data_IF_668682297098
#
_entry.id   IF_668682297098
#
_cell.length_a   1.000
_cell.length_b   1.000
_cell.length_c   1.000
_cell.angle_alpha   90.00
_cell.angle_beta   90.00
_cell.angle_gamma   90.00
#
_symmetry.space_group_name_H-M   'P 1'
#
loop_
_entity.id
_entity.type
_entity.pdbx_description
1 polymer ?
#
# COMPACT_ATOMS: atom_id res chain seq x y z
N UNK A 1 -2.84 2.56 0.96
CA UNK A 1 -1.38 3.01 -0.12
C UNK A 1 -1.35 4.55 -0.63
N UNK A 2 -0.90 5.51 0.07
CA UNK A 2 -0.95 6.89 -0.52
C UNK A 2 -0.22 6.72 -1.39
N UNK A 3 1.01 5.82 -1.54
CA UNK A 3 2.11 6.39 -2.43
C UNK A 3 1.54 6.18 -3.84
N UNK A 4 0.84 5.33 -4.72
CA UNK A 4 0.00 5.24 -5.46
C UNK A 4 -0.36 6.73 -6.50
N UNK A 5 -0.91 7.80 -5.63
CA UNK A 5 -1.07 8.82 -6.41
C UNK A 5 -0.09 9.47 -6.57
N UNK A 6 0.95 9.70 -5.91
CA UNK A 6 1.85 10.50 -6.40
C UNK A 6 2.65 9.51 -7.35
N UNK A 7 2.52 8.47 -7.91
CA UNK A 7 3.28 7.88 -8.97
C UNK A 7 1.95 7.92 -10.13
N UNK A 8 0.95 8.63 -10.28
CA UNK A 8 0.15 8.73 -11.34
C UNK A 8 -0.86 7.36 -11.57
N UNK A 9 -0.49 6.30 -11.11
CA UNK A 9 -0.97 5.53 -10.77
C UNK A 9 -2.26 4.56 -10.80
N UNK A 10 -3.10 4.76 -11.61
CA UNK A 10 -4.86 3.92 -11.72
C UNK A 10 -4.77 2.26 -10.98
N UNK A 11 -5.63 2.11 -10.54
CA UNK A 11 -5.91 0.54 -9.95
C UNK A 11 -5.83 -0.49 -10.58
N UNK A 12 -6.36 -0.37 -11.98
CA UNK A 12 -6.59 -0.91 -13.08
C UNK A 12 -4.67 -1.31 -13.62
N UNK A 13 -3.90 -0.11 -13.30
CA UNK A 13 -2.68 -0.19 -14.05
C UNK A 13 -1.51 -1.35 -12.98
N UNK A 14 -2.19 -1.51 -11.75
CA UNK A 14 -1.27 -1.84 -10.27
C UNK A 14 -1.56 -3.09 -10.41
N UNK A 15 -3.13 -3.21 -10.92
CA UNK A 15 -3.87 -5.10 -10.69
C UNK A 15 -2.62 -5.60 -12.49
N UNK A 16 -2.48 -4.96 -13.77
CA UNK A 16 -1.95 -5.21 -14.41
C UNK A 16 -0.65 -5.63 -13.83
N UNK A 17 0.24 -4.97 -13.50
CA UNK A 17 1.70 -5.17 -13.08
C UNK A 17 1.53 -6.18 -12.23
N UNK A 18 0.55 -6.00 -11.17
CA UNK A 18 1.26 -6.85 -9.84
C UNK A 18 0.64 -8.02 -9.63
N UNK A 19 -0.83 -8.53 -10.79
CA UNK A 19 -1.32 -9.98 -10.59
C UNK A 19 -2.94 -10.01 -9.93
N UNK A 20 -2.70 -8.78 -8.53
CA UNK A 20 -3.92 -8.73 -7.53
C UNK A 20 -5.00 -8.28 -7.94
N UNK A 21 -5.68 -8.60 -7.93
CA UNK A 21 -7.49 -7.86 -8.37
C UNK A 21 -7.35 -6.28 -7.96
N UNK A 22 -8.01 -5.59 -8.62
CA UNK A 22 -8.33 -4.56 -7.86
C UNK A 22 -9.24 -4.26 -6.52
N UNK A 23 -10.15 -5.48 -6.48
CA UNK A 23 -10.71 -5.83 -4.70
C UNK A 23 -9.91 -6.12 -3.76
N UNK A 24 -8.87 -7.39 -3.99
CA UNK A 24 -7.76 -7.10 -3.24
C UNK A 24 -6.74 -6.17 -3.07
N UNK A 25 -6.26 -5.35 -4.13
CA UNK A 25 -6.05 -3.98 -3.86
C UNK A 25 -6.68 -2.82 -2.64
N UNK A 26 -8.10 -2.69 -3.40
CA UNK A 26 -9.27 -1.88 -2.47
C UNK A 26 -8.76 -2.59 -0.99
N UNK A 27 -9.37 -3.61 -0.82
CA UNK A 27 -9.21 -4.34 0.49
C UNK A 27 -8.13 -3.87 1.76
N UNK A 28 -6.65 -3.99 0.50
CA UNK A 28 -5.67 -4.36 1.15
C UNK A 28 -5.32 -2.67 1.26
N UNK A 29 -5.83 -1.57 0.78
CA UNK A 29 -5.39 -0.19 0.85
C UNK A 29 -6.48 0.75 2.34
N UNK A 30 -7.99 -0.15 2.55
CA UNK A 30 -8.49 0.05 3.65
C UNK A 30 -7.55 -0.62 4.84
N UNK A 31 -7.10 -1.20 4.92
CA UNK A 31 -6.26 -2.21 6.21
C UNK A 31 -7.65 -3.40 6.31
N UNK A 32 -8.20 -3.99 5.40
CA UNK A 32 -8.56 -4.93 5.73
C UNK A 32 -8.72 -6.43 5.27
N UNK A 33 -7.12 -6.21 4.82
CA UNK A 33 -6.10 -7.42 5.14
C UNK A 33 -4.51 -6.96 5.47
N UNK A 34 -4.74 -8.22 6.02
CA UNK A 34 -2.96 -8.40 6.43
C UNK A 34 -2.31 -9.36 5.37
N UNK A 35 -1.33 -8.39 4.87
CA UNK A 35 -0.84 -9.50 3.31
C UNK A 35 0.55 -9.82 3.91
N UNK A 36 0.89 -11.01 3.90
CA UNK A 36 2.72 -11.36 4.22
C UNK A 36 3.69 -10.50 3.55
N UNK A 37 4.78 -10.76 3.91
CA UNK A 37 5.76 -10.05 3.78
C UNK A 37 6.12 -10.16 2.14
N UNK A 38 5.59 -11.38 1.27
CA UNK A 38 6.06 -11.77 -0.10
C UNK A 38 5.34 -11.17 -0.88
N UNK A 39 3.90 -10.97 -0.46
CA UNK A 39 2.57 -10.37 -0.79
C UNK A 39 3.21 -8.63 -0.61
N UNK A 40 3.92 -7.93 0.41
CA UNK A 40 4.42 -6.95 0.48
C UNK A 40 5.49 -6.15 -0.65
N UNK A 41 6.48 -7.45 -0.95
CA UNK A 41 7.45 -7.38 -1.28
C UNK A 41 6.97 -7.32 -3.25
N UNK A 42 5.89 -8.14 -4.05
CA UNK A 42 5.40 -8.36 -5.23
C UNK A 42 5.38 -6.95 -5.05
N UNK A 43 3.86 -6.77 -4.17
CA UNK A 43 3.62 -5.07 -4.64
C UNK A 43 4.04 -3.71 -5.08
N UNK A 44 5.35 -4.03 -3.70
CA UNK A 44 6.58 -2.64 -3.87
C UNK A 44 7.36 -2.82 -5.08
N UNK A 45 7.30 -4.59 -5.64
CA UNK A 45 7.91 -4.39 -7.44
C UNK A 45 7.52 -3.84 -8.15
N UNK A 46 5.88 -4.26 -8.28
CA UNK A 46 5.09 -3.87 -9.58
C UNK A 46 4.61 -2.37 -8.98
N UNK A 47 4.98 -1.76 -7.97
CA UNK A 47 4.78 -0.05 -7.83
C UNK A 47 6.21 0.77 -7.75
N UNK A 48 7.65 -0.47 -8.46
CA UNK A 48 8.81 0.61 -8.30
C UNK A 48 9.12 1.23 -7.27
N UNK A 49 8.95 0.64 -6.22
CA UNK A 49 8.81 1.35 -4.40
C UNK A 49 9.37 0.41 -3.62
N UNK A 50 10.45 0.83 -2.35
CA UNK A 50 10.60 0.26 -1.35
C UNK A 50 9.90 -0.74 -0.62
N UNK A 51 9.40 -1.96 -0.53
CA UNK A 51 8.86 -2.50 0.38
C UNK A 51 8.40 -1.70 2.00
N UNK A 52 9.25 -0.73 2.26
CA UNK A 52 9.92 -0.48 3.56
C UNK A 52 8.87 0.78 3.23
N UNK A 53 9.12 1.07 2.82
CA UNK A 53 7.92 2.73 1.71
C UNK A 53 6.45 2.18 1.83
N UNK A 54 6.43 1.23 1.85
CA UNK A 54 4.36 0.55 1.54
C UNK A 54 3.97 0.50 3.33
N UNK A 55 5.18 0.45 4.03
CA UNK A 55 4.63 0.26 5.49
C UNK A 55 5.14 1.43 6.42
N UNK A 56 5.93 2.27 5.83
CA UNK A 56 6.24 3.66 6.67
C UNK A 56 5.47 4.46 7.39
N UNK A 57 5.08 4.98 8.56
CA UNK A 57 3.89 5.56 8.50
C UNK A 57 3.93 7.06 8.57
N UNK A 58 2.32 7.21 7.51
CA UNK A 58 2.92 8.47 7.19
C UNK A 58 2.63 9.53 8.51
N UNK A 59 2.61 10.73 8.50
CA UNK A 59 2.15 11.58 9.42
C UNK A 59 1.35 11.99 10.04
N UNK A 60 0.03 11.65 8.96
CA UNK A 60 -1.66 11.12 9.47
C UNK A 60 -1.25 10.39 10.88
N UNK A 61 -0.36 9.20 10.77
CA UNK A 61 -0.40 7.84 11.77
C UNK A 61 0.37 8.35 12.70
N UNK A 62 1.24 9.31 12.69
CA UNK A 62 1.73 9.83 14.01
C UNK A 62 1.50 11.04 14.79
N UNK A 63 0.02 11.32 14.24
CA UNK A 63 -0.84 12.40 15.08
C UNK A 63 -1.81 11.89 15.82
N UNK A 64 -2.02 10.60 14.95
CA UNK A 64 -3.12 9.46 15.92
C UNK A 64 -2.79 8.91 17.24
N UNK A 65 -1.03 8.58 17.09
CA UNK A 65 -0.42 7.93 18.56
C UNK A 65 -0.29 8.76 19.48
N UNK A 66 -0.37 10.17 19.17
CA UNK A 66 0.03 11.45 20.69
C UNK A 66 -1.30 11.83 21.23
N UNK A 67 -2.28 11.00 21.03
CA UNK A 67 -3.35 11.25 21.57
C UNK A 67 -3.61 10.44 23.02
N UNK A 68 -2.72 9.19 22.95
CA UNK A 68 -3.21 8.21 24.40
C UNK A 68 -1.71 8.46 25.00
N UNK A 69 -1.76 9.93 25.91
CA UNK A 69 -0.61 9.58 26.68
C UNK A 69 -1.62 10.45 28.02
#
# INVERSE_FOLDING_TARGET
>A
MKQKRSQGLTQEEVEARSGYSQQYLSSLERGRRNPTIITLYELAQALDVSHVDLVMPTDDAKLRGKSEV
#
